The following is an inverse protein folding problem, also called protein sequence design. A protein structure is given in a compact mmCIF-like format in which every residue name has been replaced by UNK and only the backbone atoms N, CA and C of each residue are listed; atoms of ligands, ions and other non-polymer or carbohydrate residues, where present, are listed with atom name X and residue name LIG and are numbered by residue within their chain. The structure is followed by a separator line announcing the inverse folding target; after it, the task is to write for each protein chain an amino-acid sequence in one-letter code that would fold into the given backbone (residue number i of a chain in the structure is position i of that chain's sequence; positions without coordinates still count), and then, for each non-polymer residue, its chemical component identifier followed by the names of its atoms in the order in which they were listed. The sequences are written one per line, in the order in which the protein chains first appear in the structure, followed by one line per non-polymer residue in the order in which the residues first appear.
data_IF_270928746265
#
_entry.id   IF_270928746265
#
_cell.length_a   1.000
_cell.length_b   1.000
_cell.length_c   1.000
_cell.angle_alpha   90.00
_cell.angle_beta   90.00
_cell.angle_gamma   90.00
#
_symmetry.space_group_name_H-M   'P 1'
#
loop_
_entity.id
_entity.type
_entity.pdbx_description
1 polymer ?
#
# COMPACT_ATOMS: atom_id res chain seq x y z
N UNK A 1 -25.41 -0.83 -12.37
CA UNK A 1 -24.76 -1.18 -11.46
C UNK A 1 -25.20 -2.04 -10.41
N UNK A 2 -24.37 -3.46 -9.90
CA UNK A 2 -25.07 -4.31 -9.16
C UNK A 2 -24.87 -4.44 -7.70
N UNK A 3 -26.26 -4.21 -6.62
CA UNK A 3 -26.16 -3.74 -4.97
C UNK A 3 -24.68 -4.39 -4.79
N UNK A 4 -24.65 -5.77 -5.45
CA UNK A 4 -23.63 -6.71 -4.52
C UNK A 4 -21.79 -5.98 -4.86
N UNK A 5 -21.77 -4.95 -5.93
CA UNK A 5 -20.55 -4.46 -6.42
C UNK A 5 -20.34 -3.24 -5.32
N UNK A 6 -21.24 -2.34 -4.84
CA UNK A 6 -21.36 -1.14 -4.11
C UNK A 6 -21.01 -2.41 -2.45
N UNK A 7 -22.00 -2.48 -2.40
CA UNK A 7 -22.00 -3.51 -0.62
C UNK A 7 -20.46 -4.27 -0.60
N UNK A 8 -19.57 -4.83 -1.61
CA UNK A 8 -18.05 -5.26 -1.20
C UNK A 8 -17.42 -4.12 -1.51
N UNK A 9 -17.11 -2.93 -2.03
CA UNK A 9 -16.69 -1.65 -1.65
C UNK A 9 -16.49 -1.25 -0.70
N UNK A 10 -18.20 -0.73 -0.41
CA UNK A 10 -18.29 -0.19 1.59
C UNK A 10 -17.80 -0.91 2.30
N UNK A 11 -17.26 -2.27 2.15
CA UNK A 11 -17.01 -3.31 3.01
C UNK A 11 -15.34 -2.89 3.59
N UNK A 12 -14.85 -3.00 2.41
CA UNK A 12 -13.64 -2.73 2.03
C UNK A 12 -13.06 -1.54 2.36
N UNK A 13 -14.09 -0.63 2.04
CA UNK A 13 -13.61 0.88 2.32
C UNK A 13 -13.45 0.91 4.17
N UNK A 14 -14.58 0.53 4.95
CA UNK A 14 -15.09 0.41 5.71
C UNK A 14 -13.49 -0.61 6.81
N UNK A 15 -13.11 -1.43 6.82
CA UNK A 15 -12.17 -2.55 7.01
C UNK A 15 -10.80 -1.34 7.25
N UNK A 16 -10.69 -0.95 5.69
CA UNK A 16 -9.44 -0.03 5.03
C UNK A 16 -9.41 1.14 6.23
N UNK A 17 -10.75 1.74 6.39
CA UNK A 17 -10.63 3.54 7.30
C UNK A 17 -10.21 2.78 8.84
N UNK A 18 -10.71 2.16 9.72
CA UNK A 18 -10.14 1.57 10.55
C UNK A 18 -8.86 0.95 11.01
N UNK A 19 -8.68 -0.02 9.51
CA UNK A 19 -7.03 0.49 9.62
C UNK A 19 -6.15 1.24 9.67
N UNK A 20 -6.25 2.48 8.53
CA UNK A 20 -6.11 3.82 9.15
C UNK A 20 -5.69 3.98 10.23
N UNK A 21 -6.95 4.58 10.86
CA UNK A 21 -7.04 5.07 12.50
C UNK A 21 -6.09 4.28 13.49
N UNK A 22 -5.94 2.63 13.46
CA UNK A 22 -5.23 1.83 14.32
C UNK A 22 -3.95 1.96 13.71
N UNK A 23 -3.45 2.09 13.04
CA UNK A 23 -2.31 2.65 12.28
C UNK A 23 -1.80 3.87 12.68
N UNK A 24 -2.07 4.43 12.39
CA UNK A 24 -2.27 6.09 13.35
C UNK A 24 -2.12 6.33 14.50
N UNK A 25 -2.55 5.18 15.28
CA UNK A 25 -2.16 4.88 16.66
C UNK A 25 -1.32 4.45 17.00
N UNK A 26 -0.42 3.61 15.62
CA UNK A 26 1.09 2.92 16.06
C UNK A 26 0.68 1.31 16.23
N UNK A 27 -0.58 0.95 16.32
CA UNK A 27 -0.96 -0.24 16.62
C UNK A 27 -0.83 -1.45 14.87
N UNK A 28 0.40 -1.39 14.56
CA UNK A 28 0.66 -1.94 13.21
C UNK A 28 -0.21 -3.20 12.71
N UNK A 29 0.39 -4.15 13.89
CA UNK A 29 0.01 -5.41 13.81
C UNK A 29 -1.52 -5.64 13.81
N UNK A 30 -2.32 -4.77 14.72
CA UNK A 30 -4.02 -4.90 14.27
C UNK A 30 -4.26 -4.22 12.90
N UNK A 31 -4.13 -3.30 12.52
CA UNK A 31 -4.39 -2.28 11.13
C UNK A 31 -4.12 -3.54 9.99
N UNK A 32 -2.95 -4.34 10.09
CA UNK A 32 -2.59 -4.63 8.94
C UNK A 32 -3.93 -6.24 9.24
N UNK A 33 -4.39 -6.30 10.11
CA UNK A 33 -5.48 -7.27 10.06
C UNK A 33 -6.71 -7.10 9.43
N UNK A 34 -7.03 -5.86 9.87
CA UNK A 34 -8.25 -4.85 8.87
C UNK A 34 -7.80 -4.59 7.06
N UNK A 35 -6.53 -4.58 6.85
CA UNK A 35 -6.16 -4.14 5.53
C UNK A 35 -6.57 -5.71 5.42
N UNK A 36 -5.84 -6.95 5.67
CA UNK A 36 -6.18 -8.03 4.89
C UNK A 36 -7.84 -8.52 4.84
N UNK A 37 -8.87 -7.90 5.51
CA UNK A 37 -10.18 -8.29 5.44
C UNK A 37 -10.52 -7.21 4.11
N UNK A 38 -10.25 -5.82 4.34
CA UNK A 38 -10.30 -5.08 3.13
C UNK A 38 -9.82 -5.83 1.83
N UNK A 39 -8.79 -5.99 1.48
CA UNK A 39 -8.13 -7.15 0.54
C UNK A 39 -8.86 -8.73 0.46
N UNK A 40 -9.71 -8.86 1.20
CA UNK A 40 -9.94 -10.08 1.39
C UNK A 40 -11.31 -9.88 -0.02
N UNK A 41 -12.28 -8.93 0.53
CA UNK A 41 -13.47 -8.09 -0.06
C UNK A 41 -13.07 -7.91 -1.36
N UNK A 42 -12.15 -6.55 -1.31
CA UNK A 42 -11.63 -6.32 -2.44
C UNK A 42 -10.14 -6.38 -3.04
N UNK A 43 -9.53 -7.68 -3.65
CA UNK A 43 -8.30 -7.91 -4.12
C UNK A 43 -8.01 -6.38 -4.74
N UNK A 44 -8.45 -5.83 -5.40
CA UNK A 44 -7.89 -4.99 -6.22
C UNK A 44 -8.03 -3.25 -5.78
N UNK A 45 -7.61 -3.31 -4.51
CA UNK A 45 -8.24 -1.78 -4.06
C UNK A 45 -6.64 -1.53 -3.17
N UNK A 46 -5.90 -0.93 -4.11
CA UNK A 46 -4.58 -0.69 -4.58
C UNK A 46 -3.85 0.20 -2.96
N UNK A 47 -4.51 1.04 -3.24
CA UNK A 47 -4.53 1.85 -1.57
C UNK A 47 -4.50 0.72 -0.42
N UNK A 48 -5.51 -0.03 -0.34
CA UNK A 48 -5.29 -0.66 0.99
C UNK A 48 -3.93 -1.50 0.76
N UNK A 49 -2.83 -1.90 -0.22
CA UNK A 49 -2.16 -2.79 -0.70
C UNK A 49 -0.98 -1.89 0.12
N UNK A 50 -0.94 -0.46 -0.37
CA UNK A 50 0.03 0.55 0.18
C UNK A 50 -0.16 0.70 1.17
N UNK A 51 -1.57 0.74 2.32
CA UNK A 51 -1.34 1.30 3.65
C UNK A 51 -1.15 -0.34 4.43
N UNK A 52 -1.18 -1.60 3.85
CA UNK A 52 -0.92 -2.92 3.93
C UNK A 52 1.23 -2.38 4.56
N UNK A 53 1.47 -2.33 3.00
CA UNK A 53 2.77 -1.95 2.91
C UNK A 53 3.91 -1.05 4.16
N UNK A 54 3.09 -0.03 4.54
CA UNK A 54 3.29 1.21 5.21
C UNK A 54 3.17 0.84 6.77
N UNK A 55 2.51 -0.11 6.99
CA UNK A 55 2.13 -0.88 8.40
C UNK A 55 3.49 -2.23 8.42
N UNK A 56 3.65 -2.86 7.44
CA UNK A 56 4.88 -3.33 6.94
C UNK A 56 6.29 -3.02 7.54
N UNK A 57 6.53 -2.14 6.98
CA UNK A 57 7.97 -1.10 6.82
C UNK A 57 7.83 -0.55 7.95
N UNK A 58 7.05 -0.19 8.91
CA UNK A 58 6.98 0.43 10.13
C UNK A 58 7.75 -0.88 11.14
N UNK A 59 6.82 -2.23 11.31
CA UNK A 59 7.26 -2.81 11.60
C UNK A 59 8.58 -3.76 11.26
N UNK A 60 9.41 -2.69 10.65
CA UNK A 60 10.11 -3.53 9.61
C UNK A 60 10.67 -4.53 9.25
N UNK A 61 9.16 -5.36 8.32
CA UNK A 61 9.43 -6.20 7.63
C UNK A 61 9.18 -5.60 6.42
N UNK A 62 10.40 -5.16 5.97
CA UNK A 62 10.76 -5.02 4.61
C UNK A 62 10.46 -5.11 3.36
N UNK A 63 11.10 -6.56 3.33
CA UNK A 63 10.80 -7.42 2.27
C UNK A 63 9.35 -7.84 1.77
N UNK A 64 8.75 -7.67 2.89
CA UNK A 64 7.06 -7.91 3.20
C UNK A 64 6.48 -6.31 2.51
N UNK A 65 6.50 -5.63 2.80
CA UNK A 65 6.00 -4.15 2.83
C UNK A 65 6.81 -4.23 1.09
N UNK A 66 7.76 -4.36 0.96
CA UNK A 66 7.81 -4.28 -0.55
C UNK A 66 7.43 -5.27 -1.67
N UNK A 67 6.86 -6.23 -1.32
CA UNK A 67 5.64 -7.17 -1.84
C UNK A 67 4.43 -6.97 -2.18
N UNK A 68 3.87 -5.91 -1.00
CA UNK A 68 2.46 -5.01 -0.98
C UNK A 68 2.81 -4.13 -2.45
N UNK A 69 3.68 -3.18 -2.13
CA UNK A 69 3.63 -2.28 -2.26
C UNK A 69 3.47 -2.86 -4.62
N UNK A 70 4.60 -3.50 -4.36
CA UNK A 70 4.39 -4.00 -5.89
C UNK A 70 3.31 -4.56 -6.40
N UNK A 71 2.30 -5.02 -5.67
CA UNK A 71 0.89 -5.31 -5.63
C UNK A 71 -0.12 -4.18 -5.90
N UNK A 72 0.03 -3.20 -4.78
CA UNK A 72 -0.42 -1.91 -5.49
C UNK A 72 -0.12 -0.82 -6.55
N UNK A 73 1.40 -0.68 -7.01
CA UNK A 73 2.05 -0.63 -8.17
C UNK A 73 1.34 -1.48 -9.66
N UNK A 74 1.06 -2.67 -9.19
CA UNK A 74 0.31 -3.56 -10.02
C UNK A 74 -1.09 -2.74 -10.41
N UNK A 75 -1.51 -3.35 -9.72
CA UNK A 75 -2.87 -2.12 -9.52
C UNK A 75 -3.20 -1.00 -9.93
N UNK A 76 -2.59 0.10 -9.64
CA UNK A 76 -2.18 1.66 -9.82
C UNK A 76 -1.27 1.49 -9.98
N UNK A 77 -0.49 1.72 -11.56
CA UNK A 77 0.81 2.29 -11.54
C UNK A 77 1.15 3.61 -11.62
N UNK A 78 0.12 4.29 -11.46
CA UNK A 78 0.05 5.78 -11.88
C UNK A 78 0.38 6.59 -10.42
N UNK A 79 0.07 5.61 -9.37
CA UNK A 79 0.18 6.17 -8.01
C UNK A 79 1.55 6.15 -7.28
N UNK A 80 2.54 7.79 -7.58
CA UNK A 80 3.52 8.10 -7.27
C UNK A 80 4.08 7.87 -5.78
N UNK A 81 2.71 8.27 -4.84
CA UNK A 81 3.30 7.85 -3.16
C UNK A 81 3.84 6.20 -2.91
N UNK A 82 2.93 5.12 -3.53
CA UNK A 82 3.33 4.08 -3.75
C UNK A 82 4.60 3.82 -4.32
N UNK A 83 5.39 4.53 -5.40
CA UNK A 83 6.83 4.34 -5.95
C UNK A 83 7.60 5.10 -4.69
N UNK A 84 7.13 5.88 -4.53
CA UNK A 84 8.18 6.55 -3.50
C UNK A 84 7.84 5.84 -2.02
N UNK A 85 7.37 5.58 -1.31
CA UNK A 85 7.18 4.71 -0.17
C UNK A 85 8.15 3.09 -0.57
N UNK A 86 7.94 2.70 -1.48
CA UNK A 86 8.94 1.28 -1.82
C UNK A 86 10.23 1.68 -2.29
N UNK A 87 10.27 3.19 -3.03
CA UNK A 87 12.06 3.30 -3.09
C UNK A 87 12.37 3.53 -1.49
N UNK A 88 11.96 4.78 -0.32
CA UNK A 88 12.65 4.43 0.76
C UNK A 88 12.32 3.18 1.52
N UNK A 89 11.58 2.22 1.75
CA UNK A 89 11.89 1.09 2.05
C UNK A 89 13.15 0.32 1.10
N UNK A 90 13.25 0.04 0.11
CA UNK A 90 14.62 -0.47 -0.37
C UNK A 90 15.69 0.07 -0.17
N UNK A 91 15.58 1.71 -0.18
CA UNK A 91 16.92 2.06 0.69
C UNK A 91 17.41 1.42 2.14
N UNK A 92 16.23 1.65 3.03
CA UNK A 92 16.51 0.88 4.22
C UNK A 92 16.99 -0.30 4.32
N UNK A 93 16.86 -1.48 2.99
CA UNK A 93 17.67 -2.59 3.10
C UNK A 93 19.15 -2.77 2.47
N UNK A 94 19.49 -1.58 1.74
CA UNK A 94 20.67 -1.60 1.11
C UNK A 94 20.84 -1.18 -0.41
N UNK A 95 19.05 -1.69 -0.75
CA UNK A 95 18.77 -1.64 -2.02
C UNK A 95 19.08 -0.62 -2.79
N UNK A 96 20.22 0.33 -2.78
CA UNK A 96 20.10 1.67 -3.53
C UNK A 96 19.95 1.42 -5.11
N UNK A 97 20.28 0.96 -5.89
CA UNK A 97 20.02 0.73 -7.50
C UNK A 97 18.39 0.78 -7.57
N UNK A 98 17.52 -0.18 -6.97
CA UNK A 98 16.12 -0.26 -7.24
C UNK A 98 15.54 0.55 -6.14
N UNK A 99 15.84 1.42 -5.54
CA UNK A 99 15.37 2.58 -4.64
C UNK A 99 15.59 3.74 -5.82
N UNK A 100 16.76 4.04 -5.72
CA UNK A 100 16.48 5.29 -7.27
C UNK A 100 15.44 4.75 -8.80
N UNK A 101 15.50 3.59 -9.06
CA UNK A 101 14.73 3.55 -9.80
C UNK A 101 13.47 3.91 -9.22
N UNK A 102 12.81 3.36 -8.09
CA UNK A 102 11.56 3.52 -7.75
C UNK A 102 11.28 5.16 -7.85
N UNK A 103 12.34 5.72 -7.03
CA UNK A 103 11.92 7.20 -7.15
C UNK A 103 11.73 7.71 -8.18
N UNK A 104 12.91 8.06 -9.19
CA UNK A 104 12.68 8.09 -10.59
C UNK A 104 11.51 7.98 -11.39
N UNK A 105 10.80 6.92 -10.82
CA UNK A 105 9.63 6.45 -11.26
C UNK A 105 8.21 7.42 -10.93
N UNK A 106 8.33 7.38 -9.48
CA UNK A 106 7.68 8.26 -8.54
C UNK A 106 7.77 9.70 -8.85
N UNK A 107 8.84 10.56 -9.22
CA UNK A 107 9.04 11.81 -9.85
C UNK A 107 8.31 11.79 -11.32
N UNK A 108 8.26 11.37 -12.39
CA UNK A 108 8.11 10.92 -13.54
C UNK A 108 6.63 10.73 -13.47
N UNK A 109 5.87 10.11 -13.25
CA UNK A 109 4.51 10.74 -12.75
C UNK A 109 4.37 11.62 -12.08
N UNK A 110 5.01 12.27 -10.68
CA UNK A 110 4.32 13.60 -10.35
C UNK A 110 4.23 14.53 -11.70
N UNK A 111 5.68 14.62 -12.42
CA UNK A 111 5.97 15.65 -13.20
C UNK A 111 4.98 15.33 -14.22
N UNK A 112 4.00 14.31 -14.63
CA UNK A 112 3.64 14.02 -15.88
C UNK A 112 4.38 13.60 -17.32
N UNK A 113 5.95 13.25 -17.07
CA UNK A 113 6.51 13.19 -18.01
C UNK A 113 7.34 12.01 -18.53
#
# INVERSE_FOLDING_TARGET
MNRTVLQIGEKAGYYARIGMETAGSGNYAVALGYFEQALKEMPGYAAAWREKANCLDAMGRCEEAIRCYDQAIQIDPGDSETWFDKGLTLKKIGKEDEAFRCMSRGVDLELGV
#
